data_IF_365850400626
#
_entry.id   IF_365850400626
#
_cell.length_a   1.000
_cell.length_b   1.000
_cell.length_c   1.000
_cell.angle_alpha   90.00
_cell.angle_beta   90.00
_cell.angle_gamma   90.00
#
_symmetry.space_group_name_H-M   'P 1'
#
loop_
_entity.id
_entity.type
_entity.pdbx_description
1 polymer ?
#
# COMPACT_ATOMS: atom_id res chain seq x y z
N UNK A 1 -15.54 -21.47 9.75
CA UNK A 1 -14.17 -21.00 9.15
C UNK A 1 -13.05 -20.31 9.98
N UNK A 2 -11.79 -20.74 9.25
CA UNK A 2 -10.73 -20.03 10.31
C UNK A 2 -10.44 -18.56 10.08
N UNK A 3 -10.23 -17.91 11.24
CA UNK A 3 -9.80 -16.87 11.27
C UNK A 3 -9.10 -15.59 10.40
N UNK A 4 -7.93 -16.68 10.08
CA UNK A 4 -6.65 -16.09 8.96
C UNK A 4 -7.55 -15.93 7.89
N UNK A 5 -8.72 -17.02 6.80
CA UNK A 5 -8.87 -17.14 5.64
C UNK A 5 -10.06 -15.87 5.73
N UNK A 6 -11.03 -15.26 6.45
CA UNK A 6 -11.37 -13.92 6.83
C UNK A 6 -10.41 -12.87 6.37
N UNK A 7 -9.19 -12.52 6.76
CA UNK A 7 -8.29 -11.93 6.56
C UNK A 7 -7.50 -11.44 5.13
N UNK A 8 -7.16 -13.23 4.71
CA UNK A 8 -6.77 -12.85 3.50
C UNK A 8 -8.31 -12.53 2.65
N UNK A 9 -9.35 -13.23 2.77
CA UNK A 9 -10.58 -12.58 1.67
C UNK A 9 -10.40 -10.84 1.94
N UNK A 10 -10.19 -10.06 3.36
CA UNK A 10 -10.56 -9.11 3.49
C UNK A 10 -9.67 -7.86 2.77
N UNK A 11 -8.12 -8.71 2.85
CA UNK A 11 -7.08 -7.95 2.36
C UNK A 11 -7.29 -8.16 0.31
N UNK A 12 -7.46 -9.16 -0.19
CA UNK A 12 -8.12 -9.16 -1.49
C UNK A 12 -9.29 -7.96 -1.82
N UNK A 13 -10.18 -7.88 -0.64
CA UNK A 13 -11.40 -6.59 -1.09
C UNK A 13 -10.65 -5.63 -0.93
N UNK A 14 -9.96 -4.91 0.12
CA UNK A 14 -9.07 -4.09 0.58
C UNK A 14 -8.48 -3.34 -0.70
N UNK A 15 -7.38 -4.46 -1.21
CA UNK A 15 -6.57 -4.43 -2.88
C UNK A 15 -7.77 -4.13 -3.79
N UNK A 16 -8.78 -4.73 -4.73
CA UNK A 16 -9.97 -4.58 -5.60
C UNK A 16 -10.50 -3.47 -4.68
N UNK A 17 -10.53 -2.50 -3.99
CA UNK A 17 -11.26 -1.26 -3.53
C UNK A 17 -10.01 -0.27 -4.09
N UNK A 18 -8.90 -0.06 -3.47
CA UNK A 18 -7.98 0.47 -3.63
C UNK A 18 -7.54 0.57 -5.38
N UNK A 19 -7.56 -0.26 -6.07
CA UNK A 19 -7.49 -0.42 -7.18
C UNK A 19 -8.84 0.53 -8.22
N UNK A 20 -10.10 0.18 -7.66
CA UNK A 20 -11.61 0.52 -7.95
C UNK A 20 -11.03 2.18 -7.97
N UNK A 21 -10.67 2.33 -6.36
CA UNK A 21 -10.57 3.98 -6.15
C UNK A 21 -9.80 4.81 -7.29
N UNK A 22 -8.85 4.00 -7.59
CA UNK A 22 -7.57 4.71 -8.08
C UNK A 22 -8.41 5.11 -9.92
N UNK A 23 -9.03 3.96 -10.32
CA UNK A 23 -9.40 3.95 -11.53
C UNK A 23 -10.91 5.12 -11.27
N UNK A 24 -11.56 4.92 -10.76
CA UNK A 24 -12.61 5.86 -10.23
C UNK A 24 -12.23 7.41 -9.97
N UNK A 25 -11.22 7.84 -9.09
CA UNK A 25 -10.89 9.17 -9.20
C UNK A 25 -10.29 9.45 -10.42
N UNK A 26 -9.24 8.59 -11.15
CA UNK A 26 -9.14 9.38 -12.68
C UNK A 26 -9.66 9.29 -13.23
N UNK A 27 -10.95 8.64 -13.64
CA UNK A 27 -11.94 9.12 -14.47
C UNK A 27 -12.99 10.16 -14.35
N UNK A 28 -12.94 10.33 -12.77
CA UNK A 28 -13.80 11.74 -12.00
C UNK A 28 -13.09 12.79 -12.40
N UNK A 29 -11.52 12.71 -12.92
CA UNK A 29 -10.29 14.17 -12.50
C UNK A 29 -10.98 14.97 -13.03
N UNK A 30 -11.42 14.50 -14.80
CA UNK A 30 -11.60 15.32 -15.87
C UNK A 30 -12.97 16.16 -15.97
N UNK A 31 -14.10 15.88 -15.41
CA UNK A 31 -15.55 16.46 -15.37
C UNK A 31 -16.10 16.97 -14.28
N UNK A 32 -15.10 16.47 -13.12
CA UNK A 32 -15.94 17.30 -11.62
C UNK A 32 -14.69 18.21 -11.12
N UNK A 33 -15.71 19.14 -10.88
CA UNK A 33 -14.68 20.06 -10.39
C UNK A 33 -14.23 19.85 -8.52
N UNK A 34 -12.90 20.63 -8.23
CA UNK A 34 -12.13 20.20 -7.03
C UNK A 34 -13.63 20.20 -5.14
N UNK A 35 -14.12 20.47 -6.09
CA UNK A 35 -15.56 20.75 -4.36
C UNK A 35 -15.87 19.20 -4.35
N UNK A 36 -15.95 18.47 -5.25
CA UNK A 36 -16.44 17.03 -5.67
C UNK A 36 -15.48 15.40 -5.11
N UNK A 37 -13.81 16.47 -5.63
CA UNK A 37 -12.85 15.63 -5.82
C UNK A 37 -11.99 15.51 -4.71
N UNK A 38 -12.25 16.62 -3.37
CA UNK A 38 -11.43 16.84 -2.01
C UNK A 38 -12.49 15.87 -1.37
N UNK A 39 -13.37 15.96 -1.46
CA UNK A 39 -14.78 14.90 -0.58
C UNK A 39 -13.94 13.37 -1.00
N UNK A 40 -14.09 13.35 -1.36
CA UNK A 40 -14.09 12.06 -2.34
C UNK A 40 -12.40 11.38 -2.15
N UNK A 41 -11.31 12.48 -2.05
CA UNK A 41 -10.19 11.79 -1.41
C UNK A 41 -10.21 11.46 -0.22
N UNK A 42 -11.25 12.68 0.92
CA UNK A 42 -10.94 12.52 2.40
C UNK A 42 -11.99 11.24 2.77
N UNK A 43 -12.58 10.52 1.92
CA UNK A 43 -13.94 9.55 2.08
C UNK A 43 -12.78 8.76 1.70
N UNK A 44 -12.06 8.65 0.89
CA UNK A 44 -11.09 7.37 0.17
C UNK A 44 -10.34 7.18 1.65
N UNK A 45 -9.60 7.60 2.18
CA UNK A 45 -8.47 8.46 3.01
C UNK A 45 -9.42 7.51 4.40
N UNK A 46 -10.42 7.77 5.15
CA UNK A 46 -11.05 7.59 5.51
C UNK A 46 -11.51 6.14 5.96
N UNK A 47 -11.97 5.67 4.77
CA UNK A 47 -12.35 4.54 4.67
C UNK A 47 -10.92 3.41 4.94
N UNK A 48 -9.84 3.58 3.85
CA UNK A 48 -8.33 3.24 4.38
C UNK A 48 -7.95 2.71 5.66
N UNK A 49 -8.07 3.84 6.71
CA UNK A 49 -7.86 3.94 7.74
C UNK A 49 -8.95 3.07 8.70
N UNK A 50 -10.04 2.93 8.64
CA UNK A 50 -11.04 2.38 8.97
C UNK A 50 -10.57 0.46 8.71
N UNK A 51 -10.37 0.59 7.30
CA UNK A 51 -10.29 -0.97 7.19
C UNK A 51 -8.31 -1.59 7.22
N UNK A 52 -7.87 -0.81 7.43
CA UNK A 52 -6.29 -1.07 7.41
C UNK A 52 -6.12 -1.42 9.13
N UNK A 53 -7.08 -0.44 10.13
CA UNK A 53 -6.84 -0.70 11.65
C UNK A 53 -7.98 -1.69 11.90
N UNK A 54 -8.62 -1.93 11.16
CA UNK A 54 -8.97 -3.71 11.27
C UNK A 54 -8.55 -4.61 11.03
N UNK A 55 -7.82 -4.58 10.07
CA UNK A 55 -7.01 -5.69 9.59
C UNK A 55 -5.15 -5.84 10.11
N UNK A 56 -5.09 -4.54 10.69
CA UNK A 56 -3.70 -4.31 11.43
C UNK A 56 -4.38 -4.80 13.14
N UNK A 57 -3.31 -5.51 14.37
CA UNK A 57 -3.73 -5.58 15.43
C UNK A 57 -3.42 -4.56 16.07
N UNK A 58 -2.61 -3.56 15.81
CA UNK A 58 -2.00 -2.47 16.59
C UNK A 58 -1.82 -1.16 15.91
N UNK A 59 -2.03 -0.43 16.40
CA UNK A 59 -1.75 1.56 16.50
C UNK A 59 -1.50 2.40 15.38
N UNK A 60 -0.58 1.17 14.25
CA UNK A 60 0.17 1.19 13.00
C UNK A 60 -0.69 1.71 11.87
N UNK A 61 -2.05 1.48 11.94
CA UNK A 61 -3.68 1.64 10.78
C UNK A 61 -3.31 2.92 10.05
N UNK A 62 -3.60 4.28 10.81
CA UNK A 62 -3.25 5.01 10.65
C UNK A 62 -2.52 5.84 9.61
N UNK A 63 -1.11 5.55 9.95
CA UNK A 63 0.02 6.47 8.77
C UNK A 63 0.25 4.90 7.93
N UNK A 64 -0.06 4.21 7.84
CA UNK A 64 -0.15 3.08 6.84
C UNK A 64 -1.18 3.84 5.63
N UNK A 65 -2.21 4.33 6.32
CA UNK A 65 -3.46 4.24 5.20
C UNK A 65 -3.12 5.88 4.59
N UNK A 66 -2.44 7.00 5.48
CA UNK A 66 -1.84 7.86 4.84
C UNK A 66 -1.23 7.53 3.39
N UNK A 67 0.01 6.56 3.90
CA UNK A 67 0.44 6.12 2.89
C UNK A 67 0.32 5.29 1.84
N UNK A 68 -1.24 4.76 1.83
CA UNK A 68 -1.86 4.30 0.57
C UNK A 68 -2.57 5.37 -0.23
N UNK A 69 -3.22 6.47 0.31
CA UNK A 69 -3.47 7.27 0.11
C UNK A 69 -2.65 8.09 -0.54
N UNK A 70 -1.46 8.62 -0.37
CA UNK A 70 -0.41 9.26 -0.68
C UNK A 70 -0.03 8.88 -2.35
N UNK A 71 -0.27 7.06 -2.06
CA UNK A 71 0.51 6.49 -3.50
C UNK A 71 -0.57 6.36 -4.10
N UNK A 72 -1.76 5.99 -3.96
CA UNK A 72 -2.94 6.56 -4.60
C UNK A 72 -3.09 7.77 -5.21
N UNK A 73 -3.17 8.69 -5.01
CA UNK A 73 -2.82 9.86 -5.39
C UNK A 73 -1.77 10.15 -6.33
N UNK A 74 -0.25 9.71 -6.13
CA UNK A 74 0.69 9.78 -7.27
C UNK A 74 0.30 8.85 -8.29
N UNK A 75 -0.60 7.51 -8.22
CA UNK A 75 -1.19 6.87 -9.24
C UNK A 75 -1.57 7.58 -10.22
N UNK A 76 -2.76 8.46 -9.35
CA UNK A 76 -4.15 9.03 -10.40
C UNK A 76 -3.16 10.60 -10.99
N UNK A 77 -2.38 10.86 -10.49
CA UNK A 77 -1.38 12.15 -11.31
C UNK A 77 -0.39 11.33 -12.28
N UNK A 78 0.37 10.55 -12.03
CA UNK A 78 0.57 9.93 -13.28
C UNK A 78 -0.28 9.12 -14.07
N UNK A 79 -1.01 8.85 -14.11
CA UNK A 79 -2.03 8.29 -14.77
C UNK A 79 -2.51 9.19 -15.99
N UNK A 80 -2.58 10.62 -14.87
CA UNK A 80 -3.08 11.98 -16.10
C UNK A 80 -2.25 12.19 -16.88
N UNK A 81 -0.83 12.54 -16.62
CA UNK A 81 -0.03 12.78 -17.53
C UNK A 81 0.79 11.96 -18.58
N UNK A 82 0.36 10.60 -18.11
CA UNK A 82 0.38 8.88 -19.15
C UNK A 82 -0.44 9.06 -20.06
N UNK A 83 -1.58 9.63 -19.59
CA UNK A 83 -2.96 9.70 -20.75
C UNK A 83 -2.54 11.12 -21.93
N UNK A 84 -1.90 12.35 -21.40
CA UNK A 84 -1.65 13.25 -22.46
C UNK A 84 -0.68 12.73 -23.51
N UNK A 85 0.31 12.08 -22.93
CA UNK A 85 1.27 11.65 -23.37
C UNK A 85 1.14 10.66 -24.52
N UNK A 86 0.23 9.66 -24.04
CA UNK A 86 -0.54 8.81 -24.78
C UNK A 86 -1.41 9.33 -25.88
N UNK A 87 -2.26 10.26 -25.76
CA UNK A 87 -2.99 10.63 -26.51
C UNK A 87 -2.29 11.46 -27.67
N UNK A 88 -1.22 12.33 -27.00
CA UNK A 88 -0.26 12.83 -28.47
C UNK A 88 0.28 11.91 -29.25
N UNK A 89 0.97 11.08 -28.58
CA UNK A 89 1.60 10.09 -29.21
C UNK A 89 0.74 9.10 -29.89
N UNK A 90 -0.84 8.88 -30.26
CA UNK A 90 -1.94 8.53 -30.41
C UNK A 90 -2.11 9.19 -32.06
N UNK A 91 -2.29 10.74 -32.09
CA UNK A 91 -3.39 11.68 -32.38
C UNK A 91 -2.04 12.83 -32.92
N UNK A 92 -1.40 12.70 -32.04
CA UNK A 92 -0.45 14.31 -32.32
C UNK A 92 0.08 13.81 -34.01
N UNK A 93 0.59 15.52 -34.47
CA UNK A 93 0.94 15.28 -35.75
C UNK A 93 2.65 16.05 -35.21
N UNK A 94 3.46 14.93 -36.25
CA UNK A 94 4.90 15.80 -36.15
C UNK A 94 5.16 16.75 -37.17
N UNK A 95 5.32 17.91 -36.07
CA UNK A 95 5.70 19.17 -36.89
C UNK A 95 6.98 19.60 -36.89
N UNK A 96 7.72 20.19 -38.07
CA UNK A 96 9.18 20.95 -37.76
C UNK A 96 8.30 22.20 -37.28
N UNK A 97 8.92 22.96 -36.12
CA UNK A 97 8.35 24.51 -35.42
C UNK A 97 9.75 25.18 -34.99
N UNK A 98 9.72 26.26 -35.11
CA UNK A 98 10.79 27.10 -35.06
C UNK A 98 10.35 27.55 -33.61
N UNK A 99 11.50 27.83 -32.44
CA UNK A 99 10.72 28.46 -31.64
C UNK A 99 10.68 30.35 -31.70
N UNK A 100 9.97 30.87 -31.72
CA UNK A 100 9.82 32.29 -32.09
C UNK A 100 10.06 33.43 -30.26
N UNK A 101 10.13 32.61 -29.50
CA UNK A 101 9.94 33.22 -28.26
C UNK A 101 10.07 32.46 -27.33
N UNK A 102 10.74 32.61 -26.29
CA UNK A 102 10.96 32.28 -24.91
C UNK A 102 10.16 32.94 -23.38
N UNK A 103 9.81 32.72 -22.39
CA UNK A 103 9.43 33.22 -21.59
C UNK A 103 9.49 32.21 -20.22
N UNK A 104 9.55 33.22 -18.79
CA UNK A 104 9.12 32.28 -17.90
C UNK A 104 8.09 32.21 -17.34
N UNK A 105 7.82 30.65 -17.05
CA UNK A 105 6.23 30.02 -16.90
C UNK A 105 5.68 31.19 -15.64
N UNK A 106 4.70 31.38 -15.57
CA UNK A 106 3.96 32.03 -14.84
C UNK A 106 3.66 31.99 -13.73
N UNK A 107 3.57 30.66 -13.58
CA UNK A 107 3.06 29.61 -13.00
C UNK A 107 3.19 29.14 -11.77
N UNK A 108 4.75 28.92 -11.99
CA UNK A 108 5.35 28.26 -10.78
C UNK A 108 6.59 29.22 -10.11
N UNK A 109 6.83 29.17 -9.14
CA UNK A 109 8.10 29.90 -8.42
C UNK A 109 9.04 30.19 -9.25
N UNK A 110 9.96 31.17 -8.54
CA UNK A 110 11.40 31.33 -8.79
C UNK A 110 12.53 30.34 -9.23
N UNK A 111 12.14 28.81 -8.60
CA UNK A 111 12.90 27.80 -8.06
C UNK A 111 12.85 27.15 -9.31
N UNK A 112 11.60 26.59 -10.36
CA UNK A 112 11.40 25.59 -11.24
C UNK A 112 12.45 26.16 -12.32
N UNK A 113 12.84 27.20 -12.76
CA UNK A 113 13.49 27.18 -14.33
C UNK A 113 12.96 26.93 -15.19
N UNK A 114 11.58 26.92 -15.19
CA UNK A 114 10.93 26.27 -16.13
C UNK A 114 10.14 27.38 -16.86
N UNK A 115 10.34 27.34 -18.77
CA UNK A 115 10.38 28.11 -19.77
C UNK A 115 9.28 27.86 -20.67
N UNK A 116 8.29 28.42 -20.88
CA UNK A 116 7.70 28.58 -22.36
C UNK A 116 8.02 28.96 -23.35
N UNK A 117 7.79 28.33 -24.07
CA UNK A 117 8.71 28.73 -25.54
C UNK A 117 7.37 28.52 -26.50
N UNK A 118 7.14 29.66 -27.29
CA UNK A 118 6.20 30.05 -28.19
C UNK A 118 6.72 29.16 -29.91
N UNK A 119 5.82 28.47 -30.57
CA UNK A 119 6.07 27.60 -31.67
C UNK A 119 5.18 28.09 -32.39
N UNK A 120 6.44 28.39 -34.22
CA UNK A 120 5.68 28.49 -35.20
C UNK A 120 5.90 27.53 -36.26
N UNK A 121 4.71 27.42 -37.73
CA UNK A 121 5.16 26.33 -38.15
C UNK A 121 6.55 26.93 -39.43
N UNK A 122 6.91 26.22 -40.32
CA UNK A 122 7.26 26.98 -41.06
C UNK A 122 7.22 28.15 -42.18
N UNK A 123 5.63 27.87 -41.86
CA UNK A 123 5.28 28.94 -42.78
C UNK A 123 5.29 30.33 -42.06
N UNK A 124 5.27 30.32 -40.86
CA UNK A 124 5.30 31.54 -40.05
C UNK A 124 3.96 31.08 -39.20
N UNK A 125 2.78 30.59 -38.95
CA UNK A 125 1.74 30.23 -38.31
C UNK A 125 1.91 30.16 -37.05
N UNK A 126 1.52 30.48 -36.38
CA UNK A 126 1.50 29.92 -34.80
C UNK A 126 1.23 28.73 -34.11
N UNK A 127 1.82 27.88 -34.00
CA UNK A 127 1.02 26.42 -33.30
C UNK A 127 0.17 26.64 -32.41
N UNK A 128 -1.13 26.24 -32.57
CA UNK A 128 -2.66 25.80 -31.58
C UNK A 128 -2.16 25.67 -30.24
N UNK A 129 -2.99 26.04 -29.60
CA UNK A 129 -2.75 25.38 -28.41
C UNK A 129 -2.03 26.22 -27.23
N UNK A 130 -1.52 25.44 -26.13
CA UNK A 130 -0.39 26.05 -25.16
C UNK A 130 0.53 25.91 -25.75
N UNK A 131 1.75 26.63 -25.25
CA UNK A 131 3.26 26.70 -25.42
C UNK A 131 4.24 25.84 -24.77
N UNK A 132 5.02 25.10 -25.57
CA UNK A 132 6.36 24.41 -25.58
C UNK A 132 6.68 24.38 -24.22
N UNK A 133 6.28 23.65 -23.09
CA UNK A 133 7.55 23.92 -22.05
C UNK A 133 8.67 23.19 -21.76
N UNK A 134 9.73 23.99 -21.15
CA UNK A 134 11.14 23.36 -21.04
C UNK A 134 11.93 23.39 -20.03
N UNK A 135 12.71 22.89 -19.41
CA UNK A 135 14.16 23.71 -18.12
C UNK A 135 14.72 24.41 -19.16
N UNK A 136 15.06 25.85 -18.25
CA UNK A 136 16.21 26.67 -18.48
C UNK A 136 16.90 26.51 -19.86
N UNK A 137 17.35 27.02 -20.88
CA UNK A 137 18.29 26.86 -22.04
C UNK A 137 18.51 25.82 -22.60
N UNK A 138 17.40 24.87 -22.65
CA UNK A 138 17.24 23.69 -23.28
C UNK A 138 16.93 23.54 -24.85
N UNK A 139 16.02 24.86 -25.24
CA UNK A 139 15.94 25.21 -26.60
C UNK A 139 16.81 26.98 -26.80
N UNK A 140 16.92 27.26 -27.72
CA UNK A 140 17.39 29.00 -28.37
C UNK A 140 16.29 29.47 -29.28
N UNK A 141 15.75 30.41 -29.30
CA UNK A 141 14.79 31.36 -30.08
C UNK A 141 15.87 31.19 -31.78
N UNK A 142 14.97 31.21 -32.77
CA UNK A 142 15.10 30.60 -33.74
C UNK A 142 15.44 29.43 -34.37
N UNK A 143 15.68 28.26 -33.20
CA UNK A 143 16.00 26.66 -33.61
C UNK A 143 14.51 26.29 -33.92
N UNK A 144 14.73 25.39 -34.90
CA UNK A 144 14.59 24.81 -35.59
C UNK A 144 13.94 23.16 -35.04
N UNK A 145 12.96 22.52 -34.68
CA UNK A 145 13.05 21.30 -33.74
C UNK A 145 11.46 20.43 -33.68
N UNK A 146 11.31 19.39 -34.20
CA UNK A 146 10.49 18.25 -34.29
C UNK A 146 9.61 18.37 -32.94
N UNK A 147 8.47 18.33 -33.29
CA UNK A 147 7.41 18.48 -32.26
C UNK A 147 6.30 17.50 -32.70
N UNK A 148 5.59 16.97 -31.48
CA UNK A 148 4.54 16.89 -31.68
C UNK A 148 3.25 17.27 -31.42
N UNK A 149 2.65 17.77 -32.22
CA UNK A 149 1.68 18.31 -31.60
C UNK A 149 -0.04 17.85 -31.70
N UNK A 150 -1.02 18.12 -30.98
CA UNK A 150 -1.78 18.05 -30.92
C UNK A 150 -2.73 18.57 -31.87
N UNK A 151 -3.35 18.20 -33.17
CA UNK A 151 -4.19 19.33 -34.32
C UNK A 151 -5.69 19.82 -33.70
N UNK A 152 -6.18 19.31 -32.38
CA UNK A 152 -6.86 20.04 -31.54
C UNK A 152 -7.00 21.45 -31.05
N UNK A 153 -5.71 21.52 -30.87
CA UNK A 153 -4.57 22.26 -30.33
C UNK A 153 -4.81 22.44 -28.53
N UNK A 154 -5.33 21.39 -27.96
CA UNK A 154 -5.85 21.11 -26.66
C UNK A 154 -4.76 20.92 -25.91
N UNK A 155 -3.55 19.40 -26.38
CA UNK A 155 -2.89 19.23 -25.30
C UNK A 155 -1.53 20.37 -25.55
N UNK A 156 -0.59 20.35 -24.90
CA UNK A 156 0.56 21.00 -25.49
C UNK A 156 1.44 19.81 -25.86
N UNK A 157 2.27 20.84 -26.98
CA UNK A 157 3.20 20.32 -27.46
C UNK A 157 4.23 19.96 -27.23
N UNK A 158 4.57 18.69 -27.48
CA UNK A 158 6.17 18.07 -26.76
C UNK A 158 6.83 17.59 -28.00
N UNK A 159 8.42 17.52 -27.04
CA UNK A 159 9.04 16.41 -28.42
C UNK A 159 8.81 14.99 -28.44
N UNK A 160 9.26 14.41 -29.17
CA UNK A 160 8.84 12.97 -29.51
C UNK A 160 9.67 12.22 -28.52
N UNK A 161 10.91 12.60 -27.48
CA UNK A 161 11.04 11.95 -26.62
C UNK A 161 11.03 12.26 -25.29
N UNK A 162 9.71 13.59 -25.03
CA UNK A 162 9.18 14.02 -24.05
C UNK A 162 7.61 13.55 -23.77
N UNK A 163 7.58 12.84 -25.07
CA UNK A 163 6.29 12.17 -25.46
C UNK A 163 5.81 11.11 -25.02
N UNK A 164 6.90 10.29 -24.83
CA UNK A 164 7.24 9.02 -24.45
C UNK A 164 6.40 8.70 -22.85
N UNK A 165 5.20 8.09 -23.03
CA UNK A 165 4.62 7.76 -21.24
C UNK A 165 5.12 6.80 -21.07
N UNK A 166 6.15 5.62 -21.03
CA UNK A 166 6.82 4.39 -20.91
C UNK A 166 7.07 5.02 -19.23
N UNK A 167 7.82 5.62 -18.79
CA UNK A 167 8.21 6.07 -17.55
C UNK A 167 7.03 6.74 -16.86
N UNK A 168 6.03 7.25 -17.18
CA UNK A 168 5.15 7.73 -16.72
C UNK A 168 3.96 6.84 -16.23
N UNK A 169 3.77 5.42 -17.08
CA UNK A 169 3.28 4.23 -16.58
C UNK A 169 3.52 3.34 -16.27
N UNK A 170 5.18 3.55 -16.12
CA UNK A 170 5.91 2.76 -15.00
C UNK A 170 5.46 3.30 -13.85
N UNK A 171 5.35 4.73 -13.43
CA UNK A 171 5.35 5.65 -12.00
C UNK A 171 3.41 5.06 -11.60
N UNK A 172 2.90 5.00 -12.43
CA UNK A 172 1.38 4.51 -12.42
C UNK A 172 0.85 2.99 -11.46
N UNK A 173 2.16 2.30 -12.33
CA UNK A 173 2.12 0.31 -12.15
C UNK A 173 2.98 0.55 -10.57
N UNK A 174 4.03 1.16 -10.51
CA UNK A 174 4.72 1.34 -9.41
C UNK A 174 4.17 1.96 -7.95
N UNK A 175 3.12 2.95 -7.95
CA UNK A 175 2.86 3.33 -6.90
C UNK A 175 1.49 2.70 -6.47
N UNK A 176 0.55 1.41 -7.90
CA UNK A 176 -0.23 1.03 -7.28
C UNK A 176 -0.10 -0.12 -6.90
N UNK A 177 1.17 -0.86 -7.62
CA UNK A 177 2.06 -1.54 -6.51
C UNK A 177 2.76 -2.04 -4.71
N UNK A 178 2.93 -0.75 -4.88
CA UNK A 178 3.09 -0.04 -3.42
C UNK A 178 2.34 -0.04 -2.81
N UNK A 179 0.92 0.58 -3.06
CA UNK A 179 -0.22 0.48 -2.24
C UNK A 179 -0.95 -0.81 -1.77
N UNK A 180 -0.93 -1.96 -3.17
CA UNK A 180 -0.99 -3.23 -2.86
C UNK A 180 -0.05 -4.28 -1.65
N UNK A 181 1.03 -3.56 -1.84
CA UNK A 181 2.06 -4.20 -0.87
C UNK A 181 2.32 -3.78 0.29
N UNK A 182 1.52 -2.75 1.07
CA UNK A 182 1.25 -2.27 1.93
C UNK A 182 -0.29 -3.43 2.35
N UNK A 183 -1.10 -3.16 1.71
CA UNK A 183 -2.11 -3.91 2.43
C UNK A 183 -1.86 -5.39 2.23
N UNK A 184 -1.13 -6.26 1.46
CA UNK A 184 -0.79 -7.36 1.68
C UNK A 184 0.40 -7.72 2.94
N UNK A 185 0.97 -6.65 2.93
CA UNK A 185 2.12 -7.01 4.42
C UNK A 185 1.75 -6.71 5.55
N UNK A 186 0.33 -5.81 5.56
CA UNK A 186 -0.18 -5.59 6.86
C UNK A 186 -1.13 -6.93 7.19
N UNK A 187 -1.56 -7.19 6.33
CA UNK A 187 -2.82 -8.63 6.37
C UNK A 187 -2.25 -9.88 7.61
N UNK A 188 -0.57 -9.94 6.43
CA UNK A 188 0.45 -10.83 6.99
C UNK A 188 0.90 -10.94 8.41
N UNK A 189 1.57 -9.40 8.56
CA UNK A 189 1.51 -9.30 10.05
C UNK A 189 0.15 -9.76 10.64
N UNK A 190 -1.13 -8.71 10.40
CA UNK A 190 -2.37 -9.12 11.67
C UNK A 190 -2.49 -10.60 11.56
N UNK A 191 -2.15 -11.80 10.68
CA UNK A 191 -2.69 -12.74 10.76
C UNK A 191 -1.06 -13.49 11.96
N UNK A 192 -0.47 -13.27 11.66
CA UNK A 192 0.71 -13.88 12.70
C UNK A 192 0.50 -13.28 13.99
N UNK A 193 0.30 -12.00 14.48
CA UNK A 193 0.04 -11.76 15.85
C UNK A 193 -1.51 -12.52 16.26
N UNK A 194 -2.51 -12.45 15.11
CA UNK A 194 -3.77 -13.09 15.82
C UNK A 194 -3.56 -14.80 15.96
N UNK A 195 -2.67 -15.57 15.48
CA UNK A 195 -1.98 -17.03 15.43
C UNK A 195 -1.46 -16.79 16.72
N UNK A 196 -0.39 -16.16 16.79
CA UNK A 196 0.54 -15.81 18.07
C UNK A 196 -0.65 -15.50 19.39
N UNK A 197 -1.30 -15.07 19.47
CA UNK A 197 -2.57 -14.81 20.34
C UNK A 197 -3.39 -15.72 20.79
N UNK A 198 -3.74 -16.47 19.70
CA UNK A 198 -4.46 -17.64 19.66
C UNK A 198 -3.60 -19.21 20.49
N UNK A 199 -2.71 -19.09 20.03
CA UNK A 199 -1.57 -20.15 20.64
C UNK A 199 -1.49 -19.45 22.34
N UNK A 200 -1.21 -18.14 22.46
CA UNK A 200 -1.45 -17.98 24.08
C UNK A 200 -2.49 -18.68 24.73
N UNK A 201 -3.77 -18.04 24.18
CA UNK A 201 -5.04 -18.55 25.05
C UNK A 201 -4.76 -19.89 25.00
N UNK A 202 -4.45 -20.47 23.94
CA UNK A 202 -4.77 -22.12 23.93
C UNK A 202 -3.80 -22.30 25.31
N UNK A 203 -2.14 -22.41 25.28
CA UNK A 203 -1.28 -22.55 26.15
C UNK A 203 -1.96 -22.44 27.77
N UNK A 204 -2.18 -21.47 27.52
CA UNK A 204 -3.10 -20.60 29.04
C UNK A 204 -4.03 -21.59 29.26
N UNK A 205 -5.09 -21.80 28.45
CA UNK A 205 -6.22 -22.93 28.96
C UNK A 205 -5.64 -24.25 29.93
N UNK A 206 -4.47 -24.74 28.92
CA UNK A 206 -4.17 -25.82 29.13
C UNK A 206 -2.84 -25.81 30.60
N UNK A 207 -2.26 -24.90 30.59
CA UNK A 207 -1.84 -24.48 32.20
C UNK A 207 -2.93 -24.89 32.84
N UNK A 208 -4.22 -23.97 32.76
CA UNK A 208 -4.97 -23.65 33.75
C UNK A 208 -5.96 -25.35 34.23
N UNK A 209 -6.11 -26.23 32.95
CA UNK A 209 -6.59 -27.59 33.00
C UNK A 209 -5.60 -28.22 33.91
N UNK A 210 -4.52 -27.76 33.46
CA UNK A 210 -3.57 -29.14 34.11
C UNK A 210 -3.18 -28.46 36.07
N UNK A 211 -2.87 -27.25 36.14
CA UNK A 211 -3.17 -26.93 37.56
C UNK A 211 -4.52 -27.18 38.50
N UNK A 212 -5.89 -27.06 37.40
CA UNK A 212 -7.07 -27.71 38.26
C UNK A 212 -6.62 -29.69 38.47
N UNK A 213 -6.22 -30.22 37.35
CA UNK A 213 -5.94 -31.66 37.40
C UNK A 213 -4.63 -32.10 38.38
N UNK A 214 -3.73 -31.36 38.74
CA UNK A 214 -2.83 -31.41 39.67
C UNK A 214 -3.56 -31.30 41.29
N UNK A 215 -4.17 -30.14 41.20
CA UNK A 215 -5.06 -29.51 42.27
C UNK A 215 -5.93 -30.71 42.83
N UNK A 216 -6.34 -31.19 42.23
CA UNK A 216 -7.89 -32.04 42.67
C UNK A 216 -7.18 -33.74 42.30
N UNK A 217 -6.12 -34.13 41.86
CA UNK A 217 -5.52 -35.36 41.83
C UNK A 217 -5.00 -35.86 43.44
N UNK A 218 -5.65 -37.15 43.44
CA UNK A 218 -5.22 -37.90 44.54
C UNK A 218 -3.85 -38.54 44.69
N UNK A 219 -2.86 -38.28 45.55
CA UNK A 219 -1.41 -39.28 45.42
C UNK A 219 -1.96 -40.69 45.37
N UNK A 220 -1.01 -41.31 44.90
CA UNK A 220 -1.28 -43.16 44.83
C UNK A 220 -0.59 -43.46 46.07
N UNK A 221 -1.01 -44.64 46.09
CA UNK A 221 -0.39 -45.60 47.49
C UNK A 221 1.31 -45.05 47.92
N UNK A 222 2.14 -44.69 47.03
CA UNK A 222 3.34 -44.29 47.56
C UNK A 222 3.61 -42.95 47.26
N UNK A 223 2.27 -42.05 47.31
CA UNK A 223 2.52 -40.66 47.78
C UNK A 223 2.60 -39.59 45.85
N UNK A 224 2.26 -40.26 44.68
CA UNK A 224 2.70 -39.33 43.68
C UNK A 224 1.39 -39.53 42.67
N UNK A 225 1.49 -38.03 42.46
CA UNK A 225 0.11 -37.29 41.77
C UNK A 225 0.91 -37.42 40.14
N UNK A 226 0.20 -38.62 39.52
CA UNK A 226 0.59 -38.76 37.62
C UNK A 226 -0.56 -38.31 36.73
N UNK A 227 0.36 -37.69 36.15
CA UNK A 227 -0.62 -36.47 35.15
C UNK A 227 0.38 -37.55 33.25
N UNK A 228 -0.65 -37.45 32.48
CA UNK A 228 -0.41 -38.01 31.14
C UNK A 228 -0.48 -36.77 29.82
N UNK A 229 1.06 -36.84 29.97
CA UNK A 229 1.38 -35.74 28.73
C UNK A 229 0.58 -35.01 27.47
N UNK A 230 0.11 -36.33 27.30
CA UNK A 230 -0.97 -36.84 26.08
C UNK A 230 -2.04 -35.21 26.27
N UNK A 231 -2.72 -35.19 27.45
CA UNK A 231 -3.25 -34.36 27.49
C UNK A 231 -3.53 -33.13 27.25
N UNK A 232 -2.13 -32.43 27.64
CA UNK A 232 -1.09 -31.39 27.62
C UNK A 232 -0.46 -31.28 26.63
N UNK A 233 -0.99 -31.15 25.26
CA UNK A 233 0.33 -31.47 23.96
C UNK A 233 1.19 -30.16 23.54
N UNK A 234 0.42 -28.56 24.44
CA UNK A 234 1.72 -27.80 24.58
C UNK A 234 1.97 -27.17 25.34
N UNK A 235 1.97 -27.72 26.57
CA UNK A 235 2.95 -27.24 27.55
C UNK A 235 4.12 -28.63 27.54
N UNK A 236 4.88 -27.67 28.07
CA UNK A 236 6.32 -28.39 28.22
C UNK A 236 6.55 -28.84 29.87
N UNK A 237 7.39 -30.09 29.80
CA UNK A 237 7.66 -31.18 31.22
C UNK A 237 8.40 -29.90 32.27
N UNK A 238 9.06 -28.99 31.81
CA UNK A 238 9.88 -28.16 32.41
C UNK A 238 8.70 -27.06 32.70
N UNK A 239 7.85 -26.58 32.42
CA UNK A 239 6.61 -25.77 32.97
C UNK A 239 5.95 -26.50 33.34
N UNK A 240 5.31 -27.78 33.47
CA UNK A 240 4.49 -28.51 34.17
C UNK A 240 5.11 -28.97 35.21
N UNK A 241 6.26 -29.14 35.78
CA UNK A 241 7.52 -28.71 36.84
C UNK A 241 6.69 -27.66 37.48
N UNK A 242 7.36 -26.93 36.92
CA UNK A 242 7.08 -25.40 37.57
C UNK A 242 6.01 -24.95 38.07
N UNK A 243 4.45 -25.74 37.52
CA UNK A 243 3.42 -25.53 37.93
C UNK A 243 2.76 -26.10 39.15
N UNK A 244 3.66 -27.47 39.08
CA UNK A 244 3.85 -28.45 40.25
C UNK A 244 4.59 -27.76 41.25
N UNK A 245 5.54 -27.38 41.18
CA UNK A 245 6.27 -26.82 42.67
C UNK A 245 5.48 -25.47 42.91
N UNK A 246 4.74 -24.66 42.09
CA UNK A 246 3.65 -23.54 42.60
C UNK A 246 2.59 -23.97 43.98
N UNK A 247 2.85 -25.36 43.27
CA UNK A 247 1.35 -26.32 43.75
C UNK A 247 1.75 -26.85 45.54
N UNK A 248 3.36 -27.17 45.63
CA UNK A 248 4.27 -27.34 46.55
C UNK A 248 4.66 -29.07 46.36
N UNK A 249 4.56 -29.43 44.86
CA UNK A 249 4.79 -30.73 44.44
C UNK A 249 6.38 -31.19 44.36
N UNK A 250 6.95 -32.23 44.28
CA UNK A 250 8.26 -32.27 43.84
C UNK A 250 8.36 -33.61 42.68
N UNK A 251 8.86 -32.90 41.24
CA UNK A 251 9.09 -33.67 40.23
C UNK A 251 9.56 -34.88 40.54
N UNK A 252 9.43 -35.85 39.88
CA UNK A 252 10.40 -37.16 39.73
C UNK A 252 10.14 -37.55 38.54
N UNK A 253 11.68 -37.37 37.99
CA UNK A 253 11.89 -37.89 36.77
C UNK A 253 11.66 -39.29 36.40
N UNK A 254 10.45 -39.42 35.04
CA UNK A 254 10.27 -41.06 35.06
C UNK A 254 10.14 -40.47 33.24
N UNK A 255 10.78 -41.23 32.76
CA UNK A 255 10.43 -41.30 31.18
C UNK A 255 9.16 -41.99 30.54
N UNK A 256 8.13 -41.07 30.70
CA UNK A 256 6.62 -41.24 29.63
C UNK A 256 5.84 -40.98 30.78
N UNK A 257 5.18 -40.46 32.20
CA UNK A 257 4.44 -40.32 32.72
C UNK A 257 5.16 -38.86 33.77
N UNK A 258 3.85 -37.49 33.85
CA UNK A 258 4.89 -37.02 34.60
C UNK A 258 3.89 -36.83 35.83
N UNK A 259 5.09 -37.39 37.02
CA UNK A 259 4.42 -38.18 38.31
C UNK A 259 5.55 -36.83 39.43
N UNK A 260 4.52 -36.10 40.26
CA UNK A 260 5.15 -35.55 40.89
C UNK A 260 4.81 -35.86 42.24
N UNK A 261 5.77 -36.06 43.67
CA UNK A 261 5.56 -36.21 44.64
C UNK A 261 4.40 -34.91 45.51
N UNK A 262 3.67 -35.56 46.65
CA UNK A 262 2.88 -34.67 47.73
C UNK A 262 3.75 -34.36 48.77
#
# INVERSE_FOLDING_TARGET
MSRGHHRILSAIGIGCYVLAAIAGLFLLADDHGTGLLVPLWIAHGVLLAVLLTKLCADETGAPLALFVVGASLAAVYFADLARDDLTLERRGERITATVVREWLAPDQGRQSHTYDYALARRDGTRLPGPALQAGSGRFAVGQSLTVLADPEGVLRPRTPGDADATGTLLGVGAFALAALGIVATTARRGATVARRREERTRLADQEHTLREALRTALADVNGFVEVHPEHYPDVSHRRAAGIAGELGLEPADDPGSWRFRD
#
